data_IF_145496400926
#
_entry.id   IF_145496400926
#
_cell.length_a   1.000
_cell.length_b   1.000
_cell.length_c   1.000
_cell.angle_alpha   90.00
_cell.angle_beta   90.00
_cell.angle_gamma   90.00
#
_symmetry.space_group_name_H-M   'P 1'
#
loop_
_entity.id
_entity.type
_entity.pdbx_description
1 polymer ?
#
# COMPACT_ATOMS: atom_id res chain seq x y z
N UNK A 1 30.89 16.43 70.62
CA UNK A 1 31.41 15.76 69.58
C UNK A 1 30.49 15.12 68.71
N UNK A 2 29.61 13.99 69.45
CA UNK A 2 28.86 13.08 68.43
C UNK A 2 27.75 13.57 67.17
N UNK A 3 27.26 14.90 67.42
CA UNK A 3 26.60 15.56 66.39
C UNK A 3 26.92 16.14 65.51
N UNK A 4 28.30 16.50 65.35
CA UNK A 4 28.59 16.96 64.12
C UNK A 4 28.87 16.04 63.66
N UNK A 5 29.75 14.76 63.62
CA UNK A 5 29.91 13.68 62.70
C UNK A 5 28.90 13.08 62.23
N UNK A 6 27.83 12.80 63.27
CA UNK A 6 26.74 12.90 62.22
C UNK A 6 25.48 13.48 60.97
N UNK A 7 25.91 14.84 61.39
CA UNK A 7 25.81 15.57 60.16
C UNK A 7 26.72 15.57 58.95
N UNK A 8 28.11 15.50 59.47
CA UNK A 8 29.18 15.25 58.38
C UNK A 8 28.92 13.89 57.48
N UNK A 9 28.58 13.09 58.06
CA UNK A 9 27.99 11.84 57.26
C UNK A 9 26.72 11.57 56.67
N UNK A 10 25.91 12.21 56.89
CA UNK A 10 24.73 12.70 56.08
C UNK A 10 24.88 13.86 55.12
N UNK A 11 26.29 14.53 55.40
CA UNK A 11 26.49 15.36 54.58
C UNK A 11 27.17 14.69 52.70
N UNK A 12 28.01 13.75 53.77
CA UNK A 12 28.75 12.80 52.91
C UNK A 12 27.82 11.48 51.72
N UNK A 13 27.11 11.03 52.77
CA UNK A 13 26.12 10.14 51.56
C UNK A 13 25.09 11.11 51.22
N UNK A 14 24.62 12.74 51.21
CA UNK A 14 23.46 13.51 50.10
C UNK A 14 24.91 13.78 48.81
N UNK A 15 26.11 13.95 49.20
CA UNK A 15 27.53 14.68 48.50
C UNK A 15 27.61 12.98 47.24
N UNK A 16 27.45 11.95 47.74
CA UNK A 16 27.63 10.61 47.11
C UNK A 16 26.58 10.57 46.32
N UNK A 17 25.08 10.87 46.52
CA UNK A 17 24.09 10.66 45.79
C UNK A 17 23.78 11.69 44.74
N UNK A 18 24.37 12.70 45.33
CA UNK A 18 24.21 13.94 44.32
C UNK A 18 25.61 13.12 43.16
N UNK A 19 26.62 13.07 43.30
CA UNK A 19 27.28 12.61 42.59
C UNK A 19 26.92 11.53 41.69
N UNK A 20 26.34 10.38 42.01
CA UNK A 20 25.71 9.73 41.40
C UNK A 20 24.75 9.58 40.18
N UNK A 21 23.68 10.88 40.77
CA UNK A 21 22.70 11.19 40.00
C UNK A 21 23.32 11.84 39.00
N UNK A 22 24.23 12.96 39.43
CA UNK A 22 25.22 13.50 37.89
C UNK A 22 25.94 12.62 36.80
N UNK A 23 25.96 11.67 37.59
CA UNK A 23 26.76 10.59 36.52
C UNK A 23 25.74 10.00 35.63
N UNK A 24 24.86 9.39 36.40
CA UNK A 24 23.50 9.07 35.45
C UNK A 24 22.65 9.99 34.06
N UNK A 25 22.75 10.95 34.87
CA UNK A 25 22.27 11.83 34.13
C UNK A 25 23.60 12.19 32.59
N UNK A 26 24.84 12.48 33.18
CA UNK A 26 25.62 12.53 32.37
C UNK A 26 25.76 11.36 30.90
N UNK A 27 25.83 10.32 31.59
CA UNK A 27 25.64 9.01 30.49
C UNK A 27 24.29 8.70 29.87
N UNK A 28 23.33 8.87 30.38
CA UNK A 28 22.45 8.94 29.32
C UNK A 28 22.16 10.47 28.48
N UNK A 29 22.84 11.60 28.71
CA UNK A 29 23.21 12.79 27.86
C UNK A 29 23.80 12.55 26.53
N UNK A 30 25.09 11.23 26.82
CA UNK A 30 25.66 10.92 26.02
C UNK A 30 25.47 9.99 25.27
N UNK A 31 24.60 9.21 25.46
CA UNK A 31 23.55 7.99 24.92
C UNK A 31 22.65 8.70 23.98
N UNK A 32 21.80 9.54 24.38
CA UNK A 32 20.95 10.50 23.38
C UNK A 32 21.68 11.36 22.34
N UNK A 33 22.84 12.11 22.60
CA UNK A 33 23.44 12.63 21.71
C UNK A 33 24.05 11.96 20.83
N UNK A 34 24.92 10.64 20.78
CA UNK A 34 25.32 9.44 20.11
C UNK A 34 24.21 9.24 19.00
N UNK A 35 22.90 9.01 19.56
CA UNK A 35 21.74 8.40 18.51
C UNK A 35 21.52 9.47 17.65
N UNK A 36 21.38 10.50 18.58
CA UNK A 36 21.15 11.61 17.64
C UNK A 36 21.56 12.00 16.19
N UNK A 37 23.50 12.17 16.73
CA UNK A 37 24.34 12.17 15.78
C UNK A 37 24.69 10.77 14.68
N UNK A 38 24.33 9.32 14.96
CA UNK A 38 24.50 8.41 14.16
C UNK A 38 23.10 8.65 13.27
N UNK A 39 21.72 9.02 13.44
CA UNK A 39 20.72 9.25 13.07
C UNK A 39 20.90 10.36 11.98
N UNK A 40 21.31 11.49 12.27
CA UNK A 40 21.56 12.60 11.42
C UNK A 40 22.51 12.17 10.40
N UNK A 41 23.80 11.82 10.60
CA UNK A 41 24.61 10.73 9.97
C UNK A 41 23.51 10.31 8.44
N UNK A 42 23.30 9.28 9.26
CA UNK A 42 22.38 8.29 8.55
C UNK A 42 21.74 9.42 7.34
N UNK A 43 20.79 10.41 7.85
CA UNK A 43 20.22 11.10 7.04
C UNK A 43 20.93 12.36 6.14
N UNK A 44 22.21 12.43 6.25
CA UNK A 44 23.16 13.27 5.89
C UNK A 44 23.89 12.16 4.16
N UNK A 45 23.86 10.88 4.70
CA UNK A 45 24.10 9.92 3.22
C UNK A 45 22.91 9.89 2.77
N UNK A 46 21.44 9.87 3.28
CA UNK A 46 20.24 9.95 2.25
C UNK A 46 20.72 10.86 1.47
N UNK A 47 20.95 12.46 1.77
CA UNK A 47 20.82 13.80 1.39
C UNK A 47 21.88 13.81 0.35
N UNK A 48 23.26 13.05 0.92
CA UNK A 48 23.72 13.19 -0.10
C UNK A 48 23.79 12.18 -1.59
N UNK A 49 22.95 11.21 -1.65
CA UNK A 49 22.39 10.13 -2.20
C UNK A 49 21.54 11.32 -3.62
N UNK A 50 22.56 12.09 -3.74
CA UNK A 50 21.38 12.61 -5.09
C UNK A 50 21.05 11.78 -6.34
N UNK A 51 19.86 11.32 -6.17
CA UNK A 51 19.25 10.16 -7.63
C UNK A 51 20.12 11.44 -8.42
N UNK A 52 20.63 10.63 -9.35
CA UNK A 52 21.37 11.24 -10.84
C UNK A 52 19.63 11.16 -11.33
N UNK A 53 19.24 12.00 -11.74
CA UNK A 53 18.20 12.18 -12.30
C UNK A 53 18.81 11.24 -13.64
N UNK A 54 18.60 10.19 -13.86
CA UNK A 54 18.80 9.62 -15.16
C UNK A 54 18.02 10.11 -16.54
N UNK A 55 18.38 10.94 -17.02
CA UNK A 55 17.69 11.76 -18.60
C UNK A 55 17.77 10.07 -19.15
N UNK A 56 16.49 9.45 -19.21
CA UNK A 56 16.50 8.50 -20.17
C UNK A 56 15.98 8.84 -21.22
N UNK A 57 16.94 9.67 -21.98
CA UNK A 57 16.54 9.45 -23.33
C UNK A 57 17.61 8.92 -24.00
N UNK A 58 17.14 7.45 -24.70
CA UNK A 58 17.45 6.67 -25.60
C UNK A 58 16.81 5.97 -25.75
N UNK A 59 16.14 5.18 -26.27
CA UNK A 59 15.31 3.96 -26.96
C UNK A 59 16.33 2.87 -26.80
N UNK A 60 16.65 2.07 -25.67
CA UNK A 60 16.81 0.83 -26.46
C UNK A 60 15.53 -0.12 -25.42
N UNK A 61 15.54 -0.83 -26.05
CA UNK A 61 14.86 -2.18 -25.89
C UNK A 61 15.21 -3.21 -24.84
N UNK A 62 16.25 -2.30 -23.23
CA UNK A 62 16.58 -2.61 -22.08
C UNK A 62 16.68 -2.31 -20.86
N UNK A 63 15.67 -2.25 -20.35
CA UNK A 63 14.90 -1.85 -19.10
C UNK A 63 16.30 -1.60 -18.71
N UNK A 64 16.09 -1.04 -16.80
CA UNK A 64 16.96 -1.02 -16.31
C UNK A 64 17.54 -3.09 -15.19
N UNK A 65 18.61 -3.06 -15.39
CA UNK A 65 18.93 -4.23 -14.62
C UNK A 65 17.64 -4.51 -13.31
N UNK A 66 16.75 -5.62 -14.03
CA UNK A 66 15.65 -5.89 -12.94
C UNK A 66 16.48 -5.92 -11.14
N UNK A 67 15.72 -5.26 -10.41
CA UNK A 67 16.35 -5.42 -8.64
C UNK A 67 14.85 -6.00 -8.28
N UNK A 68 15.17 -6.43 -7.16
CA UNK A 68 14.27 -7.09 -6.31
C UNK A 68 13.55 -8.32 -6.41
N UNK A 69 12.01 -7.96 -6.50
CA UNK A 69 10.91 -9.37 -6.35
C UNK A 69 11.09 -9.47 -7.90
N UNK A 70 11.36 -8.92 -8.92
CA UNK A 70 10.85 -8.75 -10.33
C UNK A 70 12.20 -9.38 -11.05
N UNK A 71 13.51 -9.53 -10.47
CA UNK A 71 14.35 -10.37 -10.69
C UNK A 71 14.53 -11.29 -10.59
N UNK A 72 13.37 -11.93 -9.37
CA UNK A 72 13.52 -13.25 -9.01
C UNK A 72 11.94 -14.14 -10.09
N UNK A 73 11.31 -12.85 -10.39
CA UNK A 73 10.27 -13.69 -11.41
C UNK A 73 11.18 -13.98 -12.74
N UNK A 74 12.01 -12.69 -13.19
CA UNK A 74 12.11 -12.78 -14.67
C UNK A 74 13.39 -14.15 -14.39
N UNK A 75 13.97 -14.69 -13.24
CA UNK A 75 14.63 -15.24 -12.94
C UNK A 75 14.12 -17.04 -13.51
N UNK A 76 12.79 -16.91 -13.34
CA UNK A 76 12.19 -18.07 -13.93
C UNK A 76 11.35 -17.90 -15.40
N UNK A 77 10.83 -16.59 -15.71
CA UNK A 77 10.10 -16.43 -16.44
C UNK A 77 11.26 -14.81 -17.37
N UNK A 78 12.10 -15.34 -18.21
CA UNK A 78 12.89 -14.50 -18.89
C UNK A 78 12.56 -13.40 -19.45
N UNK A 79 11.08 -13.43 -20.17
CA UNK A 79 11.02 -12.89 -21.04
C UNK A 79 9.60 -12.45 -20.65
N UNK A 80 8.98 -10.97 -21.20
CA UNK A 80 8.01 -9.63 -20.50
C UNK A 80 6.68 -10.87 -21.16
N UNK A 81 6.56 -10.84 -22.46
CA UNK A 81 5.60 -11.56 -23.03
C UNK A 81 5.55 -12.63 -22.14
N UNK A 82 6.08 -13.53 -21.46
CA UNK A 82 5.52 -14.70 -20.51
C UNK A 82 5.27 -14.49 -18.97
N UNK A 83 5.42 -13.00 -18.82
CA UNK A 83 4.81 -12.77 -17.72
C UNK A 83 3.55 -12.39 -17.91
N UNK A 84 3.24 -11.64 -19.05
CA UNK A 84 2.19 -11.19 -19.55
C UNK A 84 1.29 -12.59 -19.79
N UNK A 85 1.58 -13.46 -20.35
CA UNK A 85 0.69 -14.47 -20.37
C UNK A 85 0.64 -15.25 -19.14
N UNK A 86 1.46 -15.31 -17.77
CA UNK A 86 1.15 -16.02 -16.55
C UNK A 86 0.07 -14.94 -16.07
N UNK A 87 -0.25 -13.95 -15.83
CA UNK A 87 -1.03 -12.93 -15.35
C UNK A 87 -2.28 -13.15 -16.21
N UNK A 88 -2.49 -13.37 -17.26
CA UNK A 88 -4.03 -13.72 -17.87
C UNK A 88 -3.80 -14.81 -17.77
N UNK A 89 -3.34 -15.99 -18.01
CA UNK A 89 -3.88 -17.15 -17.09
C UNK A 89 -4.28 -17.48 -15.69
N UNK A 90 -3.46 -16.54 -14.95
CA UNK A 90 -3.81 -16.25 -13.52
C UNK A 90 -5.24 -16.08 -13.50
N UNK A 91 -5.73 -14.57 -13.86
CA UNK A 91 -7.35 -14.10 -14.20
C UNK A 91 -7.73 -15.14 -14.88
N UNK A 92 -7.83 -15.79 -16.25
CA UNK A 92 -8.24 -16.93 -16.60
C UNK A 92 -8.95 -17.92 -15.65
N UNK A 93 -7.97 -18.25 -14.79
CA UNK A 93 -7.96 -19.31 -14.00
C UNK A 93 -8.85 -18.94 -13.03
N UNK A 94 -8.84 -17.86 -12.36
CA UNK A 94 -9.81 -17.65 -11.20
C UNK A 94 -11.16 -17.07 -12.32
N UNK A 95 -11.33 -16.47 -13.18
CA UNK A 95 -12.66 -16.29 -14.07
C UNK A 95 -13.03 -17.59 -14.35
N UNK A 96 -12.79 -18.76 -14.67
CA UNK A 96 -13.10 -20.16 -14.35
C UNK A 96 -13.49 -20.88 -13.25
N UNK A 97 -12.85 -20.56 -12.68
CA UNK A 97 -13.42 -20.95 -10.51
C UNK A 97 -14.96 -20.33 -10.58
N UNK A 98 -14.58 -18.74 -10.29
CA UNK A 98 -15.77 -18.48 -10.22
C UNK A 98 -16.83 -18.38 -11.05
N UNK A 99 -16.32 -18.95 -12.17
CA UNK A 99 -18.18 -19.70 -13.45
C UNK A 99 -18.57 -20.76 -12.93
N UNK A 100 -17.46 -21.58 -12.30
CA UNK A 100 -17.61 -23.43 -12.46
C UNK A 100 -18.43 -22.91 -11.19
N UNK A 101 -17.98 -22.05 -9.78
CA UNK A 101 -18.39 -22.02 -8.67
C UNK A 101 -19.43 -21.46 -8.44
N UNK A 102 -20.85 -21.59 -9.11
CA UNK A 102 -22.06 -20.56 -8.52
C UNK A 102 -22.06 -20.74 -7.27
N UNK A 103 -21.53 -19.78 -6.52
CA UNK A 103 -21.44 -19.09 -4.98
C UNK A 103 -23.31 -19.30 -5.71
N UNK A 104 -23.75 -20.53 -5.19
CA UNK A 104 -24.95 -20.53 -3.89
C UNK A 104 -25.13 -19.84 -2.52
N UNK A 105 -25.09 -18.39 -2.88
CA UNK A 105 -25.35 -17.63 -1.29
C UNK A 105 -26.95 -17.19 -2.09
N UNK A 106 -27.84 -17.61 -1.21
CA UNK A 106 -29.23 -16.83 -0.89
C UNK A 106 -29.27 -16.08 -0.72
N UNK A 107 -29.75 -15.46 -1.51
CA UNK A 107 -30.33 -13.59 -1.49
C UNK A 107 -30.60 -13.48 -0.30
N UNK A 108 -30.30 -12.54 0.60
CA UNK A 108 -30.74 -11.47 1.66
C UNK A 108 -31.05 -10.54 0.52
N UNK A 109 -31.95 -10.07 1.00
CA UNK A 109 -31.92 -8.38 0.29
C UNK A 109 -31.50 -7.59 0.48
N UNK A 110 -30.36 -6.92 0.05
CA UNK A 110 -29.63 -6.10 0.14
C UNK A 110 -30.53 -4.80 -0.58
N UNK A 111 -31.07 -4.25 0.77
CA UNK A 111 -32.05 -2.94 0.06
C UNK A 111 -31.76 -2.32 -0.78
N UNK A 112 -32.36 -1.97 -1.78
CA UNK A 112 -32.58 -0.75 -2.76
C UNK A 112 -31.94 0.38 -2.05
N UNK A 113 -31.25 1.16 -2.72
CA UNK A 113 -30.65 2.24 -2.69
C UNK A 113 -31.15 2.82 -3.89
N UNK A 114 -32.55 2.81 -4.07
CA UNK A 114 -32.52 4.02 -5.53
C UNK A 114 -31.82 5.37 -4.65
N UNK A 115 -31.01 5.04 -6.12
CA UNK A 115 -30.76 6.57 -6.87
C UNK A 115 -29.68 6.90 -7.99
N UNK A 116 -29.89 6.37 -9.37
CA UNK A 116 -29.62 7.22 -9.86
C UNK A 116 -30.16 7.25 -11.31
N UNK A 117 -30.96 7.70 -11.91
CA UNK A 117 -32.29 7.86 -13.30
C UNK A 117 -30.97 8.22 -13.75
N UNK A 118 -30.48 7.45 -14.75
CA UNK A 118 -29.86 7.53 -15.84
C UNK A 118 -30.95 6.85 -17.11
N UNK A 119 -31.61 7.96 -17.68
CA UNK A 119 -32.44 7.83 -19.01
C UNK A 119 -31.67 7.35 -20.23
N UNK A 120 -30.86 6.04 -20.07
CA UNK A 120 -30.48 5.93 -21.34
C UNK A 120 -30.07 4.72 -21.30
N UNK A 121 -30.32 3.98 -22.41
CA UNK A 121 -30.48 2.48 -22.88
C UNK A 121 -29.32 2.26 -23.14
N UNK A 122 -28.46 1.15 -21.96
CA UNK A 122 -26.81 0.97 -22.30
C UNK A 122 -26.77 0.25 -23.99
N UNK A 123 -25.38 0.44 -24.49
CA UNK A 123 -25.27 -0.22 -25.55
C UNK A 123 -25.29 -2.36 -25.50
N UNK A 124 -26.06 -2.47 -26.52
CA UNK A 124 -26.33 -3.67 -26.55
C UNK A 124 -25.35 -4.68 -26.46
N UNK A 125 -23.92 -4.46 -26.62
CA UNK A 125 -22.64 -4.76 -26.83
C UNK A 125 -21.71 -4.98 -25.04
N UNK A 126 -22.75 -4.35 -24.23
CA UNK A 126 -22.54 -3.89 -22.81
C UNK A 126 -22.53 -4.94 -21.84
N UNK A 127 -22.12 -5.75 -21.11
CA UNK A 127 -22.66 -6.83 -19.96
C UNK A 127 -24.08 -6.36 -19.32
N UNK A 128 -24.10 -4.79 -19.06
CA UNK A 128 -25.08 -3.85 -18.59
C UNK A 128 -26.32 -4.06 -19.41
N UNK A 129 -26.00 -4.20 -20.16
CA UNK A 129 -27.84 -4.32 -21.29
C UNK A 129 -28.09 -5.94 -20.89
N UNK A 130 -27.61 -6.96 -20.92
CA UNK A 130 -27.97 -8.14 -20.59
C UNK A 130 -28.56 -8.09 -18.96
N UNK A 131 -28.34 -7.46 -17.99
CA UNK A 131 -28.85 -6.91 -16.70
C UNK A 131 -30.21 -6.16 -16.70
N UNK A 132 -29.53 -5.30 -17.99
CA UNK A 132 -30.99 -4.15 -17.82
C UNK A 132 -32.21 -4.91 -18.53
N UNK A 133 -32.13 -5.97 -19.84
CA UNK A 133 -32.56 -6.46 -20.29
C UNK A 133 -33.65 -7.48 -19.58
N UNK A 134 -33.44 -8.00 -18.32
CA UNK A 134 -33.36 -8.99 -17.89
C UNK A 134 -34.70 -8.00 -16.71
N UNK A 135 -34.84 -6.85 -16.57
CA UNK A 135 -35.73 -6.08 -15.55
C UNK A 135 -37.08 -5.99 -16.56
N UNK A 136 -38.35 -6.40 -16.03
CA UNK A 136 -39.73 -6.66 -17.00
C UNK A 136 -39.86 -4.99 -17.57
N UNK A 137 -40.73 -4.87 -18.42
CA UNK A 137 -40.67 -3.55 -19.10
C UNK A 137 -39.43 -2.96 -20.06
N UNK A 138 -37.93 -3.17 -19.63
CA UNK A 138 -37.37 -2.29 -20.18
C UNK A 138 -37.01 -2.73 -21.50
N UNK A 139 -37.50 -4.22 -22.04
CA UNK A 139 -37.25 -4.50 -23.26
C UNK A 139 -38.43 -3.92 -24.11
N UNK A 140 -39.48 -3.43 -23.90
CA UNK A 140 -40.77 -2.90 -24.17
C UNK A 140 -40.30 -1.34 -24.60
N UNK A 141 -39.74 -0.18 -23.48
CA UNK A 141 -39.01 0.73 -23.65
C UNK A 141 -38.06 0.77 -24.41
N UNK A 142 -37.31 -0.13 -24.98
CA UNK A 142 -35.87 -0.25 -26.21
C UNK A 142 -36.53 -0.14 -27.59
N UNK A 143 -37.61 -1.07 -27.80
CA UNK A 143 -38.49 -1.19 -29.21
C UNK A 143 -39.24 0.06 -29.16
N UNK A 144 -39.56 0.78 -28.74
CA UNK A 144 -40.19 2.00 -28.59
C UNK A 144 -39.36 2.92 -28.83
N UNK A 145 -38.10 3.08 -28.30
CA UNK A 145 -37.27 3.96 -28.97
C UNK A 145 -36.26 3.32 -30.52
N UNK A 146 -36.48 2.81 -31.17
CA UNK A 146 -36.49 1.79 -32.28
C UNK A 146 -37.40 3.20 -32.99
N UNK A 147 -38.81 2.69 -32.42
CA UNK A 147 -39.96 3.21 -33.67
C UNK A 147 -39.37 4.82 -33.67
N UNK A 148 -39.01 6.01 -33.29
CA UNK A 148 -38.58 7.17 -32.81
C UNK A 148 -37.34 7.34 -33.76
N UNK A 149 -36.75 6.30 -34.51
CA UNK A 149 -35.77 6.81 -35.32
C UNK A 149 -36.10 6.58 -36.72
N UNK A 150 -36.85 5.53 -37.04
CA UNK A 150 -37.98 5.71 -38.38
C UNK A 150 -38.67 6.79 -38.45
#
# INVERSE_FOLDING_TARGET
MARNMIKDIVSAVKRIKVKKLKFILQRENKIAMSSILRQSAKLLKLEGQRVQQKRAMSGGHGGSPPTGFEAKVRAYLPEDHQIVLATLGFYATVFALCKLKPSKKKEEPIHAIADSTTTEVPSLFDEEFDKWSQISGNLERWEKSLDSIA
#
